data_IF_185906454768
#
_entry.id   IF_185906454768
#
_cell.length_a   1.000
_cell.length_b   1.000
_cell.length_c   1.000
_cell.angle_alpha   90.00
_cell.angle_beta   90.00
_cell.angle_gamma   90.00
#
_symmetry.space_group_name_H-M   'P 1'
#
loop_
_entity.id
_entity.type
_entity.pdbx_description
1 polymer ?
#
# COMPACT_ATOMS: atom_id res chain seq x y z
N UNK A 1 -2.04 0.82 -21.20
CA UNK A 1 -1.77 0.01 -19.70
C UNK A 1 -2.90 -0.84 -19.75
N UNK A 2 -3.81 -0.67 -19.67
CA UNK A 2 -5.07 -1.93 -19.55
C UNK A 2 -5.13 -3.42 -20.02
N UNK A 3 -4.67 -3.49 -20.92
CA UNK A 3 -4.30 -5.19 -21.71
C UNK A 3 -3.09 -5.48 -20.94
N UNK A 4 -1.80 -4.62 -20.79
CA UNK A 4 -0.74 -5.16 -20.31
C UNK A 4 -0.81 -5.05 -18.98
N UNK A 5 -1.21 -4.64 -17.92
CA UNK A 5 -1.55 -4.16 -16.49
C UNK A 5 -2.65 -5.12 -16.19
N UNK A 6 -3.82 -5.64 -16.91
CA UNK A 6 -5.13 -6.33 -16.80
C UNK A 6 -5.50 -5.83 -15.31
N UNK A 7 -6.13 -4.07 -15.74
CA UNK A 7 -6.80 -3.05 -14.75
C UNK A 7 -7.40 -2.09 -15.69
N UNK A 8 -8.64 -1.83 -15.19
CA UNK A 8 -9.11 -0.76 -15.98
C UNK A 8 -9.18 0.53 -15.81
N UNK A 9 -8.62 0.87 -14.91
CA UNK A 9 -8.12 2.37 -14.55
C UNK A 9 -7.36 3.20 -15.71
N UNK A 10 -8.35 4.35 -16.09
CA UNK A 10 -7.64 4.99 -17.42
C UNK A 10 -6.38 5.53 -17.07
N UNK A 11 -6.35 6.53 -15.61
CA UNK A 11 -5.81 7.23 -14.53
C UNK A 11 -4.07 6.31 -14.35
N UNK A 12 -4.24 4.89 -14.60
CA UNK A 12 -2.95 4.64 -14.15
C UNK A 12 -2.56 4.09 -12.51
N UNK A 13 -2.14 3.46 -12.00
CA UNK A 13 -1.75 3.13 -10.76
C UNK A 13 -0.70 3.06 -9.92
N UNK A 14 -0.82 2.80 -8.98
CA UNK A 14 0.63 2.89 -8.02
C UNK A 14 1.98 2.23 -8.84
N UNK A 15 1.41 0.89 -9.68
CA UNK A 15 2.47 0.35 -10.42
C UNK A 15 2.77 1.09 -11.63
N UNK A 16 2.42 1.50 -11.89
CA UNK A 16 2.33 2.62 -13.58
C UNK A 16 2.98 3.72 -13.64
N UNK A 17 2.63 4.09 -12.22
CA UNK A 17 2.70 6.06 -11.95
C UNK A 17 4.02 6.02 -11.78
N UNK A 18 4.20 4.91 -10.66
CA UNK A 18 5.04 5.21 -9.69
C UNK A 18 6.33 4.32 -9.80
N UNK A 19 6.06 2.89 -9.70
CA UNK A 19 7.06 1.79 -9.38
C UNK A 19 7.99 1.79 -11.37
N UNK A 20 6.85 1.80 -11.94
CA UNK A 20 7.49 1.62 -13.42
C UNK A 20 8.35 3.32 -13.76
N UNK A 21 8.02 4.15 -13.14
CA UNK A 21 8.65 5.65 -13.32
C UNK A 21 10.31 6.01 -13.11
N UNK A 22 10.46 4.43 -12.31
CA UNK A 22 11.74 4.38 -12.08
C UNK A 22 13.01 3.13 -13.07
N UNK A 23 13.88 3.79 -13.15
CA UNK A 23 14.66 2.78 -14.52
C UNK A 23 15.03 1.81 -13.33
N UNK A 24 15.75 0.49 -13.95
CA UNK A 24 16.49 -0.47 -13.24
C UNK A 24 18.01 -0.22 -12.81
N UNK A 25 18.12 1.42 -12.61
CA UNK A 25 19.06 1.93 -11.60
C UNK A 25 18.90 2.87 -10.23
N UNK A 26 17.43 2.61 -10.38
CA UNK A 26 16.56 3.50 -9.76
C UNK A 26 16.59 5.14 -10.05
N UNK A 27 16.78 5.32 -11.40
CA UNK A 27 16.60 6.91 -11.44
C UNK A 27 15.47 7.22 -11.80
N UNK A 28 14.69 8.38 -11.49
CA UNK A 28 13.13 8.67 -11.74
C UNK A 28 13.06 9.47 -13.10
N UNK A 29 12.39 8.55 -13.75
CA UNK A 29 12.49 8.92 -15.34
C UNK A 29 12.04 10.24 -16.00
N UNK A 30 10.19 9.87 -15.53
CA UNK A 30 9.56 10.82 -16.22
C UNK A 30 9.24 11.78 -14.69
N UNK A 31 9.86 13.07 -14.43
CA UNK A 31 9.30 14.20 -13.58
C UNK A 31 8.42 15.05 -14.36
N UNK A 32 7.29 15.20 -13.40
CA UNK A 32 6.08 15.95 -13.37
C UNK A 32 6.33 17.40 -13.79
N UNK A 33 7.13 17.86 -12.25
CA UNK A 33 7.08 19.35 -12.02
C UNK A 33 8.21 20.03 -12.59
N UNK A 34 8.86 19.60 -13.79
CA UNK A 34 10.36 19.64 -14.47
C UNK A 34 9.61 21.70 -14.27
N UNK A 35 10.97 22.36 -14.26
CA UNK A 35 11.03 24.10 -14.40
C UNK A 35 10.39 24.53 -12.99
N UNK A 36 9.74 23.59 -12.15
CA UNK A 36 9.39 24.19 -10.41
C UNK A 36 10.38 24.43 -9.37
N UNK A 37 10.09 25.08 -8.77
CA UNK A 37 11.42 25.33 -7.65
C UNK A 37 11.68 24.22 -7.20
N UNK A 38 12.73 24.01 -6.22
CA UNK A 38 13.96 22.52 -6.32
C UNK A 38 12.89 22.32 -4.73
N UNK A 39 12.22 22.81 -4.04
CA UNK A 39 11.09 22.24 -2.87
C UNK A 39 9.94 21.49 -3.45
N UNK A 40 9.48 21.79 -4.48
CA UNK A 40 8.69 20.68 -5.22
C UNK A 40 9.00 19.70 -6.21
N UNK A 41 9.86 20.10 -6.96
CA UNK A 41 10.75 18.84 -7.79
C UNK A 41 11.34 17.82 -6.86
N UNK A 42 12.22 18.38 -5.69
CA UNK A 42 12.79 17.25 -4.36
C UNK A 42 11.29 16.83 -3.50
N UNK A 43 10.46 17.66 -3.45
CA UNK A 43 9.63 16.50 -2.80
C UNK A 43 8.38 15.98 -3.65
N UNK A 44 8.23 16.07 -4.78
CA UNK A 44 8.02 14.76 -5.79
C UNK A 44 9.01 13.80 -5.84
N UNK A 45 10.07 13.72 -5.80
CA UNK A 45 11.24 12.75 -6.21
C UNK A 45 11.04 11.76 -5.11
N UNK A 46 10.83 12.69 -3.59
CA UNK A 46 11.01 11.53 -2.53
C UNK A 46 9.91 11.09 -1.84
N UNK A 47 8.54 11.98 -2.28
CA UNK A 47 7.53 10.88 -2.47
C UNK A 47 7.50 10.01 -3.13
N UNK A 48 7.95 9.88 -4.52
CA UNK A 48 7.51 8.70 -5.20
C UNK A 48 8.63 7.75 -5.04
N UNK A 49 10.05 8.20 -4.52
CA UNK A 49 11.00 7.40 -3.89
C UNK A 49 10.66 6.64 -2.97
N UNK A 50 9.63 6.89 -1.74
CA UNK A 50 9.11 6.50 -0.52
C UNK A 50 8.71 4.60 -1.40
N UNK A 51 7.43 5.11 -2.58
CA UNK A 51 6.88 3.84 -2.86
C UNK A 51 7.57 2.74 -3.42
N UNK A 52 8.64 3.52 -4.24
CA UNK A 52 9.72 2.57 -5.15
C UNK A 52 10.67 1.70 -4.39
N UNK A 53 11.01 2.29 -3.24
CA UNK A 53 11.83 1.69 -2.21
C UNK A 53 11.16 0.77 -1.44
N UNK A 54 10.04 1.11 -1.05
CA UNK A 54 9.30 0.22 -0.48
C UNK A 54 8.84 -1.25 -0.91
N UNK A 55 8.51 -0.97 -2.39
CA UNK A 55 8.16 -2.12 -3.29
C UNK A 55 9.91 -3.01 -3.49
N UNK A 56 11.19 -2.03 -3.51
CA UNK A 56 11.75 -2.99 -3.60
C UNK A 56 12.61 -3.60 -2.82
N UNK A 57 12.68 -2.94 -1.30
CA UNK A 57 13.22 -3.61 -0.26
C UNK A 57 12.07 -4.54 0.21
N UNK A 58 10.97 -4.67 -0.31
CA UNK A 58 9.60 -5.47 0.11
C UNK A 58 9.56 -6.52 -0.98
N UNK A 59 10.68 -7.02 -1.85
CA UNK A 59 10.60 -8.27 -2.84
C UNK A 59 11.80 -9.35 -1.47
N UNK A 60 12.46 -9.25 -0.82
CA UNK A 60 12.75 -10.35 0.45
C UNK A 60 11.82 -10.92 1.15
N UNK A 61 10.53 -10.08 1.34
CA UNK A 61 9.33 -10.06 2.16
C UNK A 61 8.61 -11.11 1.37
N UNK A 62 8.39 -10.84 0.36
CA UNK A 62 7.44 -12.26 -0.66
C UNK A 62 7.97 -12.83 -0.97
N UNK A 63 9.48 -13.12 -1.27
CA UNK A 63 9.99 -14.75 -1.28
C UNK A 63 9.77 -14.90 -0.06
N UNK A 64 9.95 -14.75 1.30
CA UNK A 64 9.97 -15.74 2.62
C UNK A 64 8.42 -15.95 2.67
N UNK A 65 7.41 -14.41 2.37
CA UNK A 65 5.97 -15.31 2.59
C UNK A 65 5.98 -16.76 1.67
N UNK A 66 6.45 -16.37 0.82
CA UNK A 66 6.03 -17.93 -0.42
C UNK A 66 6.97 -18.87 -0.14
N UNK A 67 8.02 -18.86 0.97
CA UNK A 67 8.85 -19.88 1.12
C UNK A 67 8.01 -20.31 2.68
N UNK A 68 8.05 -19.43 3.56
CA UNK A 68 6.84 -20.11 4.69
C UNK A 68 5.93 -20.59 4.25
N UNK A 69 4.93 -20.44 3.77
CA UNK A 69 3.60 -21.25 2.70
C UNK A 69 4.48 -22.62 2.57
N UNK A 70 5.39 -22.27 1.46
CA UNK A 70 5.83 -24.07 0.77
C UNK A 70 6.00 -25.20 2.29
N UNK A 71 6.78 -24.24 2.87
CA UNK A 71 7.98 -25.10 3.84
C UNK A 71 6.70 -25.56 5.06
N UNK A 72 5.64 -24.84 5.69
CA UNK A 72 5.03 -25.06 6.38
C UNK A 72 4.03 -26.46 5.87
N UNK A 73 3.30 -25.92 4.45
CA UNK A 73 2.51 -27.18 3.78
C UNK A 73 3.51 -28.62 3.79
N UNK A 74 4.65 -28.65 3.74
CA UNK A 74 5.51 -29.71 3.97
C UNK A 74 6.05 -30.09 4.93
N UNK A 75 5.38 -29.34 6.01
CA UNK A 75 5.53 -30.33 7.44
C UNK A 75 6.81 -29.72 8.00
N UNK A 76 7.78 -28.65 7.57
CA UNK A 76 8.63 -28.36 7.80
C UNK A 76 9.19 -27.10 8.34
N UNK A 77 8.75 -27.12 9.70
CA UNK A 77 8.33 -26.25 10.51
C UNK A 77 9.46 -25.23 11.06
N UNK A 78 10.80 -26.22 11.07
CA UNK A 78 11.97 -25.45 11.25
C UNK A 78 12.35 -24.30 10.13
N UNK A 79 12.26 -24.90 9.18
CA UNK A 79 12.76 -23.93 7.95
C UNK A 79 11.73 -22.91 8.07
N UNK A 80 9.98 -23.26 8.30
CA UNK A 80 9.20 -22.08 8.03
C UNK A 80 9.50 -21.26 9.35
N UNK A 81 9.82 -21.37 10.08
CA UNK A 81 10.04 -20.72 11.78
C UNK A 81 11.36 -19.50 10.92
N UNK A 82 12.22 -20.05 9.97
CA UNK A 82 13.45 -18.92 9.92
C UNK A 82 12.65 -18.11 8.73
N UNK A 83 12.02 -18.43 7.91
CA UNK A 83 11.44 -17.94 6.82
C UNK A 83 10.32 -16.26 7.73
N UNK A 84 9.27 -16.83 8.17
CA UNK A 84 8.50 -15.93 8.89
C UNK A 84 9.40 -15.00 9.77
N UNK A 85 10.40 -15.89 10.78
CA UNK A 85 11.07 -14.58 11.42
C UNK A 85 12.16 -13.79 10.20
N UNK A 86 12.65 -13.96 9.26
CA UNK A 86 13.26 -12.89 8.51
C UNK A 86 12.05 -12.07 7.43
N UNK A 87 10.90 -12.35 7.77
CA UNK A 87 9.86 -11.64 6.92
C UNK A 87 9.74 -10.36 8.69
N UNK A 88 9.64 -11.12 9.78
CA UNK A 88 9.44 -10.37 10.64
C UNK A 88 10.76 -9.22 10.65
N UNK A 89 12.17 -9.48 10.39
CA UNK A 89 13.42 -8.74 10.78
C UNK A 89 13.09 -7.55 9.47
N UNK A 90 13.05 -8.06 8.56
CA UNK A 90 12.52 -7.23 7.57
C UNK A 90 12.00 -6.06 7.25
N UNK A 91 10.59 -6.19 7.92
CA UNK A 91 9.90 -5.05 8.11
C UNK A 91 9.81 -3.71 8.94
N UNK A 92 11.33 -4.07 9.35
CA UNK A 92 11.64 -3.06 10.22
C UNK A 92 12.32 -2.15 9.35
N UNK A 93 13.23 -2.23 8.47
CA UNK A 93 13.75 -1.66 7.32
C UNK A 93 12.82 -0.91 6.55
N UNK A 94 11.84 -2.04 6.11
CA UNK A 94 11.06 -2.01 4.76
C UNK A 94 9.96 -0.65 5.38
N UNK A 95 9.33 -0.40 6.41
CA UNK A 95 8.59 0.64 7.08
C UNK A 95 9.09 1.68 7.23
N UNK A 96 9.90 1.57 8.08
CA UNK A 96 11.71 2.82 8.57
C UNK A 96 11.46 3.50 7.21
N UNK A 97 11.75 3.23 5.90
CA UNK A 97 11.75 4.06 4.91
C UNK A 97 10.64 5.11 4.76
N UNK A 98 9.41 4.01 4.69
CA UNK A 98 8.28 5.67 4.61
C UNK A 98 8.64 6.06 5.88
N UNK A 99 8.58 5.58 7.63
CA UNK A 99 8.51 6.93 8.24
C UNK A 99 9.74 7.44 8.77
N UNK A 100 10.95 7.70 7.72
CA UNK A 100 11.75 8.13 7.40
C UNK A 100 11.81 9.39 6.61
N UNK A 101 10.73 9.29 5.89
CA UNK A 101 11.44 10.04 4.84
C UNK A 101 9.47 10.93 4.63
N UNK A 102 8.43 10.44 5.02
CA UNK A 102 7.43 10.97 5.28
C UNK A 102 7.09 11.80 6.12
N UNK A 103 7.99 13.30 6.08
CA UNK A 103 7.45 14.32 7.12
C UNK A 103 8.38 15.51 6.50
N UNK A 104 7.58 16.69 6.60
CA UNK A 104 7.92 17.89 6.05
C UNK A 104 9.03 18.12 5.81
N UNK A 105 10.05 17.76 6.25
CA UNK A 105 11.39 18.19 5.96
C UNK A 105 11.99 17.66 4.45
N UNK A 106 11.21 16.66 4.28
CA UNK A 106 11.71 15.54 3.07
C UNK A 106 10.64 15.72 2.13
N UNK A 107 9.19 15.88 2.33
CA UNK A 107 8.00 16.59 1.68
C UNK A 107 7.25 17.25 2.17
N UNK A 108 7.16 18.57 1.96
CA UNK A 108 6.99 19.63 2.10
C UNK A 108 5.43 19.99 2.32
N UNK A 109 4.79 19.96 3.24
CA UNK A 109 3.29 20.43 3.25
C UNK A 109 3.07 21.10 2.49
N UNK A 110 3.41 21.98 2.34
CA UNK A 110 2.98 23.46 1.69
C UNK A 110 2.95 23.64 0.45
N UNK A 111 3.75 22.18 -0.48
CA UNK A 111 3.69 22.16 -2.15
C UNK A 111 2.62 20.74 -2.06
N UNK A 112 3.00 19.78 -1.23
CA UNK A 112 2.41 18.20 -1.46
C UNK A 112 1.06 18.30 -2.06
N UNK A 113 0.30 18.66 -1.38
CA UNK A 113 -1.67 18.09 -1.51
C UNK A 113 -1.64 19.03 -3.01
N UNK A 114 -1.36 20.46 -3.47
CA UNK A 114 -1.19 21.39 -4.52
C UNK A 114 -0.50 21.15 -5.81
N UNK A 115 0.62 19.95 -5.50
CA UNK A 115 1.37 19.86 -6.50
C UNK A 115 2.24 18.74 -6.61
N UNK A 116 2.46 17.97 -5.79
CA UNK A 116 3.16 16.35 -5.21
C UNK A 116 1.93 15.55 -6.16
N UNK A 117 1.44 15.14 -5.08
CA UNK A 117 -0.04 14.69 -5.23
C UNK A 117 -0.92 15.02 -6.29
N UNK A 118 -0.82 16.12 -6.32
CA UNK A 118 -0.81 16.83 -7.81
C UNK A 118 -2.17 16.14 -8.28
N UNK A 119 -1.99 16.10 -10.22
CA UNK A 119 -3.40 15.43 -10.88
C UNK A 119 -3.64 13.83 -10.38
N UNK A 120 -2.29 13.30 -9.85
CA UNK A 120 -2.50 11.35 -9.42
C UNK A 120 -3.67 11.21 -9.33
N UNK A 121 -4.00 11.99 -8.19
CA UNK A 121 -5.28 11.07 -7.30
C UNK A 121 -6.61 11.84 -7.75
N UNK A 122 -5.98 12.04 -9.10
CA UNK A 122 -7.78 12.13 -9.82
C UNK A 122 -7.94 10.90 -10.68
N UNK A 123 -8.87 10.34 -10.69
CA UNK A 123 -9.14 9.36 -11.64
C UNK A 123 -10.17 10.04 -12.56
N UNK A 124 -9.39 9.97 -14.02
CA UNK A 124 -10.70 10.63 -15.07
C UNK A 124 -11.88 9.49 -15.17
N UNK A 125 -12.63 9.97 -15.52
CA UNK A 125 -14.10 8.98 -15.56
C UNK A 125 -13.94 9.29 -17.39
N UNK A 126 -14.73 7.89 -17.70
CA UNK A 126 -15.45 8.11 -19.48
C UNK A 126 -17.00 7.90 -19.18
N UNK A 127 -17.66 8.29 -20.24
CA UNK A 127 -18.97 8.02 -20.74
C UNK A 127 -18.85 6.19 -20.86
N UNK A 128 -19.56 5.48 -20.43
CA UNK A 128 -19.90 4.14 -20.85
C UNK A 128 -21.26 3.80 -21.62
N UNK A 129 -21.50 4.10 -22.88
CA UNK A 129 -22.35 4.23 -23.77
C UNK A 129 -23.21 2.72 -23.83
N UNK A 130 -22.56 1.35 -23.19
CA UNK A 130 -23.60 0.21 -23.05
C UNK A 130 -24.35 0.30 -21.51
N UNK A 131 -24.13 1.13 -20.73
CA UNK A 131 -24.45 0.81 -19.14
C UNK A 131 -25.25 2.50 -18.97
N UNK A 132 -25.03 3.52 -20.45
CA UNK A 132 -25.47 5.31 -20.23
C UNK A 132 -25.18 5.83 -18.99
N UNK A 133 -24.15 5.87 -18.65
CA UNK A 133 -23.42 5.89 -17.11
C UNK A 133 -21.92 6.43 -17.22
N UNK A 134 -21.75 7.61 -16.76
CA UNK A 134 -20.45 8.23 -16.36
C UNK A 134 -19.80 7.34 -15.21
N UNK A 135 -18.71 6.84 -15.54
CA UNK A 135 -17.73 6.12 -15.18
C UNK A 135 -16.76 6.79 -14.32
N UNK A 136 -16.81 6.69 -13.23
CA UNK A 136 -15.60 7.10 -12.44
C UNK A 136 -14.57 6.47 -11.90
N UNK A 137 -12.89 6.87 -11.67
CA UNK A 137 -12.01 5.85 -10.71
C UNK A 137 -11.12 6.60 -10.21
N UNK A 138 -10.63 5.89 -9.38
CA UNK A 138 -10.25 6.43 -8.20
C UNK A 138 -8.62 6.90 -8.56
N UNK A 139 -8.02 7.78 -8.15
CA UNK A 139 -6.73 8.36 -8.65
C UNK A 139 -5.76 7.28 -7.58
N UNK A 140 -4.96 7.43 -7.75
CA UNK A 140 -3.57 7.11 -7.03
C UNK A 140 -3.78 6.97 -5.79
N UNK A 141 -3.20 6.22 -4.79
CA UNK A 141 -3.33 6.29 -3.19
C UNK A 141 -2.59 4.52 -3.16
N UNK A 142 -1.90 5.46 -1.70
CA UNK A 142 -0.81 4.70 -0.99
C UNK A 142 -1.76 3.27 -0.68
N UNK A 143 -2.98 2.66 -0.53
CA UNK A 143 -3.63 1.57 -0.55
C UNK A 143 -3.12 0.84 -2.25
N UNK A 144 -2.67 1.20 -3.04
CA UNK A 144 -2.33 0.66 -4.00
C UNK A 144 -0.91 -0.45 -3.89
N UNK A 145 -0.16 0.12 -3.01
CA UNK A 145 0.78 -0.60 -2.85
C UNK A 145 0.91 -2.25 -2.32
N UNK A 146 1.50 -2.81 -3.07
CA UNK A 146 1.22 -4.51 -3.18
C UNK A 146 2.00 -5.14 -1.76
N UNK A 147 2.64 -4.47 -1.28
CA UNK A 147 3.25 -5.07 -0.07
C UNK A 147 2.29 -4.85 1.08
N UNK A 148 1.32 -4.03 1.68
CA UNK A 148 0.22 -3.82 2.39
C UNK A 148 -0.71 -4.75 1.95
N UNK A 149 -1.13 -5.10 0.58
CA UNK A 149 -1.86 -5.91 0.32
C UNK A 149 -1.46 -7.39 0.61
N UNK A 150 -0.49 -7.75 -0.09
CA UNK A 150 0.25 -8.92 0.55
C UNK A 150 0.67 -9.50 1.54
N UNK A 151 0.75 -8.46 2.65
CA UNK A 151 1.04 -8.75 4.03
C UNK A 151 -0.85 -9.00 4.93
N UNK A 152 -1.01 -8.27 4.53
CA UNK A 152 -3.07 -8.28 4.40
C UNK A 152 -3.29 -10.16 4.60
N UNK A 153 -3.07 -10.08 2.87
CA UNK A 153 -3.46 -11.69 2.41
C UNK A 153 -2.54 -12.63 3.44
N UNK A 154 -1.80 -12.48 3.25
CA UNK A 154 -0.47 -13.33 4.72
C UNK A 154 -0.75 -13.49 5.68
N UNK A 155 -1.45 -12.60 6.02
CA UNK A 155 -2.05 -12.41 7.70
C UNK A 155 -3.18 -13.07 7.98
N UNK A 156 -4.00 -13.05 6.62
CA UNK A 156 -5.36 -13.71 6.92
C UNK A 156 -6.31 -12.50 7.38
N UNK A 157 -5.93 -11.62 6.94
CA UNK A 157 -6.20 -10.11 7.40
C UNK A 157 -7.58 -9.83 6.27
N UNK A 158 -8.88 -9.50 6.43
CA UNK A 158 -9.69 -9.28 5.25
C UNK A 158 -9.02 -7.98 4.23
N UNK A 159 -9.22 -8.03 2.35
CA UNK A 159 -8.64 -7.32 1.87
C UNK A 159 -9.40 -5.84 2.28
N UNK A 160 -8.88 -5.02 2.11
CA UNK A 160 -9.00 -3.28 2.25
C UNK A 160 -9.97 -2.80 1.40
N UNK A 161 -9.66 -3.29 0.23
CA UNK A 161 -10.20 -2.70 -1.14
C UNK A 161 -11.34 -3.96 -1.25
N UNK A 162 -12.67 -3.11 -2.11
CA UNK A 162 -13.91 -3.64 -2.44
C UNK A 162 -13.33 -4.70 -3.85
N UNK A 163 -14.02 -5.84 -4.28
CA UNK A 163 -13.15 -6.46 -5.01
C UNK A 163 -13.63 -5.57 -6.74
N UNK A 164 -14.62 -4.44 -6.41
CA UNK A 164 -14.40 -3.50 -8.26
C UNK A 164 -13.70 -3.04 -8.12
N UNK A 165 -12.75 -2.17 -7.13
CA UNK A 165 -11.67 -1.17 -6.92
C UNK A 165 -10.28 -2.21 -6.93
N UNK A 166 -10.18 -3.38 -6.46
CA UNK A 166 -8.75 -3.93 -6.81
C UNK A 166 -8.89 -4.15 -8.46
N UNK A 167 -9.64 -4.95 -9.17
CA UNK A 167 -9.95 -4.78 -10.56
C UNK A 167 -9.53 -4.14 -10.93
N UNK A 168 -9.96 -2.22 -10.86
CA UNK A 168 -10.10 -1.30 -11.66
C UNK A 168 -8.12 -0.97 -11.17
N UNK A 169 -7.77 -0.85 -10.28
CA UNK A 169 -6.57 -0.40 -9.52
C UNK A 169 -5.61 -1.00 -9.42
N UNK A 170 -5.47 -2.11 -9.69
CA UNK A 170 -4.74 -3.09 -8.73
C UNK A 170 -4.35 -4.18 -10.47
N UNK A 171 -2.88 -4.27 -10.86
CA UNK A 171 -2.38 -5.48 -11.76
C UNK A 171 -2.86 -6.87 -11.41
N UNK A 172 -3.18 -6.88 -12.20
CA UNK A 172 -3.91 -8.73 -12.56
C UNK A 172 -2.64 -9.46 -11.63
N UNK A 173 -1.67 -9.22 -12.49
CA UNK A 173 -0.65 -10.54 -11.69
C UNK A 173 -0.50 -10.29 -9.79
N UNK A 174 -0.37 -8.68 -9.44
CA UNK A 174 -0.42 -8.71 -8.12
C UNK A 174 -1.71 -8.89 -7.57
N UNK A 175 -2.37 -9.25 -8.04
CA UNK A 175 -3.88 -9.20 -7.74
C UNK A 175 -3.39 -11.16 -7.51
N UNK A 176 -3.15 -12.10 -8.48
CA UNK A 176 -3.22 -12.92 -8.48
C UNK A 176 -1.76 -13.70 -7.19
N UNK A 177 -0.86 -12.65 -6.81
CA UNK A 177 -0.08 -12.95 -5.77
C UNK A 177 -1.02 -12.79 -4.50
N UNK A 178 -1.84 -11.78 -4.19
CA UNK A 178 -2.54 -11.73 -2.85
C UNK A 178 -3.24 -12.83 -2.94
N UNK A 179 -4.06 -13.31 -3.85
CA UNK A 179 -4.98 -14.04 -3.74
C UNK A 179 -4.36 -15.43 -3.39
N UNK A 180 -3.03 -15.91 -3.78
CA UNK A 180 -2.63 -16.76 -3.73
C UNK A 180 -2.28 -17.33 -2.05
N UNK A 181 -1.59 -15.90 -1.08
CA UNK A 181 -1.06 -15.65 -0.21
C UNK A 181 -2.36 -16.06 0.59
N UNK A 182 -3.37 -15.47 -0.09
CA UNK A 182 -4.92 -15.47 0.72
C UNK A 182 -5.09 -16.83 1.13
N UNK A 183 -5.26 -17.70 0.06
CA UNK A 183 -5.73 -18.73 -0.53
C UNK A 183 -4.67 -19.53 0.53
N UNK A 184 -3.17 -19.73 1.05
CA UNK A 184 -2.38 -20.60 1.46
C UNK A 184 -2.05 -20.30 3.06
N UNK A 185 -3.16 -18.74 3.40
CA UNK A 185 -2.59 -18.35 4.70
C UNK A 185 -2.70 -19.60 5.28
N UNK A 186 -1.69 -20.00 6.14
CA UNK A 186 -2.02 -21.22 7.18
C UNK A 186 -1.95 -20.69 8.71
N UNK A 187 -2.05 -18.90 9.10
CA UNK A 187 -2.39 -18.61 10.33
C UNK A 187 -2.98 -19.12 11.25
N UNK A 188 -4.55 -19.09 10.56
CA UNK A 188 -5.78 -20.12 11.21
C UNK A 188 -5.31 -21.55 11.61
N UNK A 189 -4.39 -22.01 11.47
CA UNK A 189 -3.94 -23.28 11.33
C UNK A 189 -2.93 -23.38 12.77
N UNK A 190 -2.10 -22.30 12.76
CA UNK A 190 -1.31 -22.16 14.46
C UNK A 190 -2.11 -22.07 15.47
N UNK A 191 -3.35 -21.36 15.68
CA UNK A 191 -4.51 -21.47 16.61
C UNK A 191 -4.74 -23.01 17.17
N UNK A 192 -4.83 -23.97 16.69
CA UNK A 192 -4.96 -25.83 17.11
C UNK A 192 -3.38 -26.34 16.62
N UNK A 193 -2.35 -25.65 16.50
CA UNK A 193 -0.72 -26.44 16.51
C UNK A 193 -0.66 -26.83 17.74
N UNK A 194 0.26 -27.59 17.61
CA UNK A 194 1.14 -28.21 18.87
C UNK A 194 2.11 -27.38 19.20
N UNK A 195 2.05 -26.61 20.54
CA UNK A 195 2.47 -25.75 21.16
C UNK A 195 4.11 -26.22 21.93
N UNK A 196 3.77 -27.22 22.20
CA UNK A 196 5.49 -28.06 22.69
C UNK A 196 6.35 -28.09 21.50
N UNK A 197 5.80 -27.88 20.08
CA UNK A 197 6.95 -27.64 19.28
C UNK A 197 7.53 -26.28 19.17
N UNK A 198 8.78 -26.17 19.58
CA UNK A 198 9.58 -24.34 19.45
C UNK A 198 9.54 -24.34 18.70
N UNK A 199 9.25 -24.98 16.83
CA UNK A 199 9.76 -24.06 15.44
C UNK A 199 7.78 -23.22 15.80
N UNK A 200 6.91 -24.39 16.11
CA UNK A 200 5.48 -23.46 15.93
C UNK A 200 5.63 -22.54 16.84
N UNK A 201 6.13 -22.55 18.15
CA UNK A 201 6.12 -21.27 19.41
C UNK A 201 6.81 -20.07 18.46
N UNK A 202 7.94 -20.16 17.56
CA UNK A 202 8.53 -19.46 16.72
C UNK A 202 8.32 -18.92 16.10
N UNK A 203 6.89 -19.26 15.19
CA UNK A 203 6.50 -19.46 13.99
C UNK A 203 5.47 -18.10 14.60
N UNK A 204 4.31 -18.53 15.76
CA UNK A 204 3.74 -17.79 16.36
C UNK A 204 3.91 -15.93 16.91
N UNK A 205 5.27 -16.47 17.76
CA UNK A 205 6.21 -15.41 17.78
C UNK A 205 6.10 -14.09 16.92
N UNK A 206 6.70 -14.97 15.59
CA UNK A 206 7.26 -14.11 14.60
C UNK A 206 6.05 -13.46 13.83
N UNK A 207 4.76 -14.21 13.59
CA UNK A 207 3.72 -13.41 13.40
C UNK A 207 2.93 -12.38 14.12
N UNK A 208 2.93 -12.82 15.27
CA UNK A 208 2.65 -11.35 16.76
C UNK A 208 3.66 -10.49 16.15
N UNK A 209 4.78 -10.52 16.05
CA UNK A 209 5.85 -9.19 15.86
C UNK A 209 5.52 -8.30 14.17
N UNK A 210 5.39 -9.34 13.25
CA UNK A 210 4.76 -8.55 12.09
C UNK A 210 3.45 -7.99 12.46
N UNK A 211 2.12 -8.53 12.82
CA UNK A 211 1.26 -7.59 13.01
C UNK A 211 1.33 -6.68 14.12
N UNK A 212 2.43 -6.38 14.91
CA UNK A 212 2.57 -5.42 15.53
C UNK A 212 3.47 -4.50 14.96
N UNK A 213 4.49 -4.28 13.91
CA UNK A 213 4.63 -3.82 13.30
C UNK A 213 3.93 -3.41 12.32
N UNK A 214 3.19 -3.77 11.60
CA UNK A 214 1.94 -3.39 10.54
C UNK A 214 1.08 -2.14 11.39
N UNK A 215 0.66 -2.70 12.94
CA UNK A 215 -0.09 -1.94 13.43
C UNK A 215 0.51 -0.72 13.60
N UNK A 216 1.63 -0.38 14.42
CA UNK A 216 2.54 0.57 14.62
C UNK A 216 2.93 1.41 13.39
N UNK A 217 2.94 0.99 12.11
CA UNK A 217 2.90 1.59 11.16
C UNK A 217 1.69 2.12 10.02
N UNK A 218 0.36 0.95 10.69
CA UNK A 218 -0.75 2.14 10.70
C UNK A 218 -1.13 3.18 11.24
N UNK A 219 -0.98 2.87 12.49
CA UNK A 219 -1.01 3.96 13.48
C UNK A 219 -0.58 5.60 13.14
N UNK A 220 0.92 5.49 12.62
CA UNK A 220 1.79 6.59 12.36
C UNK A 220 1.87 7.03 11.19
N UNK A 221 0.68 6.42 9.92
CA UNK A 221 0.52 6.49 8.57
C UNK A 221 -1.13 6.87 9.11
N UNK A 222 -1.89 6.85 9.95
CA UNK A 222 -2.86 8.02 10.32
C UNK A 222 -2.58 9.20 10.67
N UNK A 223 -1.82 9.13 11.96
CA UNK A 223 -1.86 10.79 12.02
C UNK A 223 -0.61 11.30 11.27
N UNK A 224 0.30 10.69 9.98
CA UNK A 224 1.25 11.60 9.14
C UNK A 224 0.48 12.20 7.78
N UNK A 225 -0.57 11.12 7.78
CA UNK A 225 -1.46 11.60 6.20
C UNK A 225 -2.58 12.67 6.40
N UNK A 226 -2.61 12.85 8.03
CA UNK A 226 -3.76 14.10 8.15
C UNK A 226 -2.89 15.55 7.73
N UNK A 227 -2.00 15.16 8.36
CA UNK A 227 -1.00 16.40 8.64
C UNK A 227 -1.10 16.99 6.82
N UNK A 228 -0.83 16.20 5.98
CA UNK A 228 -0.46 16.46 4.87
C UNK A 228 -2.14 16.84 3.68
N UNK A 229 -2.99 15.74 4.01
CA UNK A 229 -4.47 16.46 3.48
C UNK A 229 -5.20 17.63 4.33
N UNK A 230 -4.85 17.68 5.34
CA UNK A 230 -5.10 19.26 5.97
C UNK A 230 -4.66 20.39 5.39
N UNK A 231 -4.06 20.32 4.52
CA UNK A 231 -3.15 21.41 4.05
C UNK A 231 -4.47 22.53 2.96
N UNK A 232 -4.65 23.59 3.23
CA UNK A 232 -5.55 24.34 2.36
C UNK A 232 -4.58 23.94 0.34
N UNK A 233 -5.63 23.58 0.25
CA UNK A 233 -6.05 23.95 -1.93
C UNK A 233 -7.35 24.04 -2.13
N UNK A 234 -7.18 25.06 -2.08
CA UNK A 234 -8.38 25.81 -2.74
C UNK A 234 -8.70 25.69 -4.74
N UNK A 235 -7.84 25.21 -4.89
CA UNK A 235 -7.89 24.54 -6.15
C UNK A 235 -8.37 23.41 -6.41
N UNK A 236 -9.30 22.84 -5.62
CA UNK A 236 -8.94 21.47 -5.43
C UNK A 236 -10.10 20.86 -5.01
N UNK A 237 -11.32 20.07 -4.97
CA UNK A 237 -12.11 19.36 -4.32
C UNK A 237 -11.59 18.43 -3.23
N UNK A 238 -11.64 18.27 -2.24
CA UNK A 238 -11.47 17.13 -1.08
C UNK A 238 -11.38 15.90 -1.24
N UNK A 239 -10.28 15.60 -0.93
CA UNK A 239 -10.20 13.79 -1.63
C UNK A 239 -9.39 13.14 -0.18
N UNK A 240 -9.55 12.03 -0.37
CA UNK A 240 -8.93 10.83 0.89
C UNK A 240 -8.90 9.66 -0.03
N UNK A 241 -7.26 9.17 0.19
CA UNK A 241 -7.29 7.95 -0.44
C UNK A 241 -7.61 6.97 -1.95
N UNK A 242 -8.08 8.67 -2.57
CA UNK A 242 -8.10 8.01 -3.89
C UNK A 242 -9.18 7.97 -4.77
N UNK A 243 -10.16 8.48 -3.53
CA UNK A 243 -11.89 8.38 -3.38
C UNK A 243 -12.03 10.00 -4.05
N UNK A 244 -12.42 10.42 -4.48
CA UNK A 244 -13.19 12.18 -5.00
C UNK A 244 -14.61 11.45 -3.58
N UNK A 245 -14.06 11.99 -2.96
CA UNK A 245 -15.28 12.02 -1.97
C UNK A 245 -16.26 13.30 -2.28
N UNK A 246 -17.27 13.20 -2.49
CA UNK A 246 -18.30 14.39 -3.22
C UNK A 246 -18.96 15.15 -2.13
N UNK A 247 -18.49 15.14 -0.59
CA UNK A 247 -18.52 15.79 0.67
C UNK A 247 -18.71 16.93 0.57
N UNK A 248 -19.19 17.90 1.18
CA UNK A 248 -19.33 19.71 0.65
C UNK A 248 -17.78 20.23 1.77
N UNK A 249 -17.67 19.47 2.64
CA UNK A 249 -16.27 19.64 3.54
C UNK A 249 -15.12 18.85 3.53
N UNK A 250 -13.96 19.16 3.58
CA UNK A 250 -12.81 18.58 3.59
C UNK A 250 -12.72 18.33 4.81
N UNK A 251 -13.17 18.58 6.05
CA UNK A 251 -13.46 18.12 7.62
C UNK A 251 -14.44 16.97 7.59
N UNK A 252 -15.01 16.65 6.53
CA UNK A 252 -16.21 15.39 6.65
C UNK A 252 -15.43 14.66 5.80
N UNK A 253 -14.45 14.80 4.95
CA UNK A 253 -13.46 13.99 3.74
C UNK A 253 -12.53 13.33 5.24
N UNK A 254 -12.41 14.38 5.79
CA UNK A 254 -10.69 13.23 6.63
C UNK A 254 -11.54 12.82 7.58
N UNK A 255 -12.74 13.12 8.44
CA UNK A 255 -13.57 12.49 9.19
C UNK A 255 -14.20 10.73 8.42
N UNK A 256 -14.04 10.67 7.05
CA UNK A 256 -14.56 9.16 6.51
C UNK A 256 -13.34 8.38 6.35
N UNK A 257 -12.09 9.07 6.24
CA UNK A 257 -10.55 8.46 6.16
C UNK A 257 -10.21 8.31 7.36
N UNK A 258 -10.37 9.10 7.94
CA UNK A 258 -10.32 8.51 9.98
C UNK A 258 -10.66 7.15 10.30
N UNK A 259 -12.18 6.98 10.36
CA UNK A 259 -13.26 6.13 10.09
C UNK A 259 -12.31 4.97 9.51
N UNK A 260 -11.68 5.31 8.29
CA UNK A 260 -11.64 4.00 7.71
C UNK A 260 -10.24 3.38 8.32
N UNK A 261 -9.24 4.66 8.45
CA UNK A 261 -7.77 3.86 9.22
C UNK A 261 -8.06 3.11 10.23
N UNK A 262 -9.32 3.48 10.95
CA UNK A 262 -9.63 3.13 12.35
C UNK A 262 -10.03 1.88 12.24
N UNK A 263 -10.73 1.49 11.63
CA UNK A 263 -11.48 0.19 11.17
C UNK A 263 -10.42 -0.70 10.73
N UNK A 264 -8.82 -0.40 9.73
CA UNK A 264 -8.33 -1.33 9.40
C UNK A 264 -7.07 -1.26 10.75
N UNK A 265 -6.94 -0.33 11.83
CA UNK A 265 -5.83 -0.54 12.74
C UNK A 265 -6.45 -1.60 13.81
N UNK A 266 -8.09 -1.23 13.80
CA UNK A 266 -8.73 -2.75 14.45
C UNK A 266 -8.58 -4.12 14.17
N UNK A 267 -8.93 -4.25 12.54
CA UNK A 267 -8.32 -5.49 11.81
C UNK A 267 -6.94 -6.25 11.65
N UNK A 268 -6.03 -5.22 12.80
CA UNK A 268 -4.74 -5.62 12.63
C UNK A 268 -4.54 -6.17 13.83
N UNK A 269 -4.87 -7.42 14.31
CA UNK A 269 -4.76 -8.08 15.42
C UNK A 269 -4.79 -9.61 15.00
#
# INVERSE_FOLDING_TARGET
MQRHFGCASDAGNNTSNVLLNFDRRGTYIHRINTGMELQVTSSEETFFRIFYDLEVFGVPVYYDMARSIITFTRGDNAACAIHVANIASQMRLVLGTYMDNLHDKMIAHSVWLSKVQGFQAWGIGHYDKGTDKWETFDGLSGNQVLLFQALDAFLGIEQYLAPRDMERNLPKRQREVCYAFRKHSFRRSLGQADMHDKNIVEIVRSFVEILRRLRLFRAAHRTRSKAYLSQPAPERMPMTAGKSLLDPSLDASLAFLDGFMVRRLAQTV
#
